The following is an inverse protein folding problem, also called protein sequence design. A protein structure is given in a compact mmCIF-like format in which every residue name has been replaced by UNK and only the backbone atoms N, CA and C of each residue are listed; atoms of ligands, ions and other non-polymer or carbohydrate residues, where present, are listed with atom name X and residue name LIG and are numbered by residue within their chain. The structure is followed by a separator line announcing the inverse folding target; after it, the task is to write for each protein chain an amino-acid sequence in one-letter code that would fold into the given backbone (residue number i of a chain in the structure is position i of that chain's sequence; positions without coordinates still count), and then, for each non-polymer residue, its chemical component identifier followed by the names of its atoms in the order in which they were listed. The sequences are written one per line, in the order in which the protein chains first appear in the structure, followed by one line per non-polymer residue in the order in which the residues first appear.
data_IF_317001429013
#
_entry.id   IF_317001429013
#
_cell.length_a   1.000
_cell.length_b   1.000
_cell.length_c   1.000
_cell.angle_alpha   90.00
_cell.angle_beta   90.00
_cell.angle_gamma   90.00
#
_symmetry.space_group_name_H-M   'P 1'
#
loop_
_entity.id
_entity.type
_entity.pdbx_description
1 polymer ?
#
# COMPACT_ATOMS: atom_id res chain seq x y z
N UNK A 1 10.90 67.16 -0.23
CA UNK A 1 11.39 66.13 -0.84
C UNK A 1 10.54 64.79 -0.78
N UNK A 2 9.69 64.30 -1.31
CA UNK A 2 8.82 63.18 -1.22
C UNK A 2 9.41 62.04 -1.30
N UNK A 3 8.87 61.39 -0.30
CA UNK A 3 8.93 59.49 0.00
C UNK A 3 7.92 58.82 -0.78
N UNK A 4 8.51 58.49 -1.95
CA UNK A 4 7.86 58.05 -2.92
C UNK A 4 7.91 56.42 -2.37
N UNK A 5 7.36 56.13 -1.22
CA UNK A 5 6.66 54.47 -1.39
C UNK A 5 6.79 54.14 -2.63
N UNK A 6 7.79 53.03 -3.16
CA UNK A 6 7.44 52.18 -4.31
C UNK A 6 6.27 50.77 -3.83
N UNK A 7 4.60 51.52 -4.08
CA UNK A 7 4.07 50.39 -4.34
C UNK A 7 4.42 49.17 -5.00
N UNK A 8 5.41 48.00 -4.15
CA UNK A 8 5.27 46.67 -5.26
C UNK A 8 4.41 45.87 -5.98
N UNK A 9 3.94 45.46 -6.69
CA UNK A 9 3.00 44.53 -6.45
C UNK A 9 3.12 43.41 -5.83
N UNK A 10 2.12 43.50 -4.84
CA UNK A 10 2.63 42.62 -3.60
C UNK A 10 2.32 41.08 -3.51
N UNK A 11 1.06 41.62 -4.54
CA UNK A 11 0.17 40.40 -4.52
C UNK A 11 0.75 39.05 -5.79
N UNK A 12 1.55 39.45 -6.99
CA UNK A 12 2.01 38.53 -8.01
C UNK A 12 3.38 37.90 -7.14
N UNK A 13 4.11 38.70 -6.32
CA UNK A 13 4.85 38.42 -5.95
C UNK A 13 4.54 36.83 -4.64
N UNK A 14 3.77 37.27 -3.83
CA UNK A 14 2.85 36.30 -2.97
C UNK A 14 2.61 34.86 -3.66
N UNK A 15 1.93 34.97 -4.63
CA UNK A 15 1.57 34.14 -5.31
C UNK A 15 2.87 32.81 -6.32
N UNK A 16 3.63 33.91 -6.49
CA UNK A 16 4.83 33.11 -6.45
C UNK A 16 5.51 31.99 -5.71
N UNK A 17 5.67 33.05 -4.61
CA UNK A 17 6.62 32.33 -3.48
C UNK A 17 5.13 31.02 -2.93
N UNK A 18 4.17 31.16 -2.98
CA UNK A 18 3.13 29.82 -2.47
C UNK A 18 3.71 28.67 -3.55
N UNK A 19 3.51 29.37 -4.61
CA UNK A 19 3.87 27.85 -5.70
C UNK A 19 5.43 27.46 -5.30
N UNK A 20 6.32 28.22 -5.43
CA UNK A 20 7.65 27.72 -5.07
C UNK A 20 7.71 26.97 -3.72
N UNK A 21 6.80 27.36 -2.50
CA UNK A 21 7.14 26.69 -1.34
C UNK A 21 6.26 25.01 -1.48
N UNK A 22 5.25 25.17 -1.97
CA UNK A 22 4.18 24.01 -2.62
C UNK A 22 4.85 22.87 -2.95
N UNK A 23 6.21 24.02 -4.09
CA UNK A 23 6.81 22.91 -4.90
C UNK A 23 7.95 22.04 -3.83
N UNK A 24 8.20 22.66 -2.99
CA UNK A 24 9.24 22.45 -2.10
C UNK A 24 9.25 21.49 -0.91
N UNK A 25 7.96 21.88 -0.73
CA UNK A 25 7.01 20.52 0.49
C UNK A 25 7.24 19.09 -0.63
N UNK A 26 6.09 19.05 -1.51
CA UNK A 26 6.58 18.16 -2.21
C UNK A 26 7.79 17.31 -2.40
N UNK A 27 8.80 18.17 -2.40
CA UNK A 27 9.85 17.06 -2.58
C UNK A 27 10.83 16.85 -1.62
N UNK A 28 10.17 17.51 -0.30
CA UNK A 28 10.48 17.03 0.70
C UNK A 28 9.87 15.75 0.87
N UNK A 29 8.26 15.83 0.64
CA UNK A 29 8.00 14.09 1.22
C UNK A 29 8.30 13.18 0.27
N UNK A 30 8.40 13.34 -1.18
CA UNK A 30 9.04 12.81 -1.67
C UNK A 30 10.35 11.99 -1.58
N UNK A 31 11.50 12.90 -0.96
CA UNK A 31 12.89 12.56 -0.63
C UNK A 31 12.40 11.89 0.65
N UNK A 32 11.58 11.70 1.77
CA UNK A 32 11.93 11.01 2.61
C UNK A 32 10.76 10.08 2.32
N UNK A 33 9.79 9.63 1.71
CA UNK A 33 9.35 8.25 1.05
C UNK A 33 10.50 7.67 0.57
N UNK A 34 11.22 8.10 -0.47
CA UNK A 34 12.59 7.61 -1.27
C UNK A 34 13.32 7.15 -0.24
N UNK A 35 13.78 7.73 0.98
CA UNK A 35 14.46 7.44 2.51
C UNK A 35 14.32 5.82 2.65
N UNK A 36 12.79 6.12 2.76
CA UNK A 36 11.59 4.64 3.41
C UNK A 36 11.77 3.69 2.23
N UNK A 37 11.65 4.35 0.90
CA UNK A 37 11.72 3.17 0.12
C UNK A 37 12.47 1.95 0.29
N UNK A 38 13.49 1.68 0.29
CA UNK A 38 14.18 0.16 0.48
C UNK A 38 13.61 -0.55 1.59
N UNK A 39 13.12 0.18 2.81
CA UNK A 39 12.87 -0.71 3.92
C UNK A 39 11.31 -1.07 3.50
N UNK A 40 10.34 -0.35 2.97
CA UNK A 40 9.38 -0.74 2.53
C UNK A 40 8.77 -2.09 1.33
N UNK A 41 9.82 -1.53 0.46
CA UNK A 41 10.30 -2.51 -0.77
C UNK A 41 10.70 -3.73 -0.14
N UNK A 42 11.36 -4.11 0.73
CA UNK A 42 11.90 -5.31 1.42
C UNK A 42 10.88 -6.05 2.36
N UNK A 43 9.83 -5.28 3.28
CA UNK A 43 9.08 -5.72 3.97
C UNK A 43 8.11 -6.47 2.84
N UNK A 44 7.66 -5.08 1.86
CA UNK A 44 6.56 -5.65 1.22
C UNK A 44 7.00 -7.44 0.35
N UNK A 45 8.58 -7.33 0.00
CA UNK A 45 8.82 -8.73 -0.99
C UNK A 45 8.75 -9.93 -0.38
N UNK A 46 9.24 -9.63 1.31
CA UNK A 46 9.54 -10.71 2.06
C UNK A 46 8.04 -11.04 2.37
N UNK A 47 6.65 -10.41 2.60
CA UNK A 47 5.27 -11.12 2.52
C UNK A 47 4.61 -11.53 1.13
N UNK A 48 4.94 -10.38 0.21
CA UNK A 48 4.27 -11.02 -0.87
C UNK A 48 4.90 -11.97 -1.67
N UNK A 49 6.23 -12.30 -1.90
CA UNK A 49 6.98 -13.12 -2.60
C UNK A 49 6.26 -14.37 -2.32
N UNK A 50 6.29 -15.02 -0.51
CA UNK A 50 5.93 -16.37 -0.32
C UNK A 50 4.78 -16.45 -0.42
N UNK A 51 3.59 -15.23 -0.36
CA UNK A 51 1.87 -15.38 -0.09
C UNK A 51 1.46 -16.27 -1.86
N UNK A 52 2.38 -15.11 -2.89
CA UNK A 52 2.48 -15.27 -4.04
C UNK A 52 2.87 -16.42 -4.96
N UNK A 53 3.77 -16.92 -4.21
CA UNK A 53 4.30 -18.43 -4.87
C UNK A 53 3.18 -19.42 -4.15
N UNK A 54 2.90 -19.48 -3.10
CA UNK A 54 1.82 -20.14 -2.47
C UNK A 54 0.13 -19.92 -3.25
N UNK A 55 0.09 -19.46 -3.27
CA UNK A 55 -1.17 -18.83 -4.32
C UNK A 55 -1.13 -19.17 -5.98
N UNK A 56 0.20 -19.23 -6.54
CA UNK A 56 0.47 -20.22 -7.50
C UNK A 56 0.23 -21.72 -7.13
N UNK A 57 1.01 -22.16 -6.44
CA UNK A 57 1.14 -23.76 -6.72
C UNK A 57 -0.77 -23.86 -6.13
N UNK A 58 -1.42 -23.11 -5.45
CA UNK A 58 -3.15 -23.77 -5.17
C UNK A 58 -3.99 -23.49 -6.36
N UNK A 59 -3.40 -23.15 -7.42
CA UNK A 59 -4.38 -23.10 -8.86
C UNK A 59 -3.99 -24.41 -9.34
N UNK A 60 -2.59 -24.71 -9.28
CA UNK A 60 -2.56 -26.74 -10.10
C UNK A 60 -2.78 -27.73 -8.69
N UNK A 61 -3.46 -28.68 -9.57
CA UNK A 61 -4.37 -29.70 -8.97
C UNK A 61 -2.38 -30.66 -8.90
N UNK A 62 -2.76 -32.11 -8.23
CA UNK A 62 -1.48 -32.77 -8.14
C UNK A 62 -1.84 -33.30 -9.38
N UNK A 63 -2.04 -32.99 -10.58
CA UNK A 63 -1.34 -33.59 -11.54
C UNK A 63 -1.07 -32.55 -12.26
N UNK A 64 -1.05 -31.28 -11.85
CA UNK A 64 -0.54 -30.06 -12.55
C UNK A 64 -0.69 -29.32 -13.49
N UNK A 65 -2.56 -29.69 -13.63
CA UNK A 65 -3.48 -28.68 -14.20
C UNK A 65 -4.07 -27.83 -13.63
N UNK A 66 -4.47 -26.81 -13.88
CA UNK A 66 -5.58 -25.69 -13.65
C UNK A 66 -6.72 -26.15 -13.17
N UNK A 67 -6.97 -26.19 -11.74
CA UNK A 67 -8.04 -27.04 -11.05
C UNK A 67 -8.11 -25.99 -9.47
N UNK A 68 -9.67 -26.04 -9.20
CA UNK A 68 -10.29 -25.18 -8.25
C UNK A 68 -10.36 -26.66 -7.05
N UNK A 69 -10.03 -27.50 -7.39
CA UNK A 69 -10.26 -28.89 -5.99
C UNK A 69 -9.71 -28.48 -4.90
N UNK A 70 -8.33 -27.42 -5.17
CA UNK A 70 -7.70 -27.49 -4.13
C UNK A 70 -8.57 -26.50 -3.03
N UNK A 71 -9.14 -25.85 -3.59
CA UNK A 71 -9.99 -24.62 -2.79
C UNK A 71 -11.60 -25.63 -2.32
N UNK A 72 -12.41 -26.85 -3.32
CA UNK A 72 -13.13 -26.84 -2.99
C UNK A 72 -13.66 -28.05 -1.86
N UNK A 73 -12.46 -28.63 -1.38
CA UNK A 73 -12.04 -29.31 -0.09
C UNK A 73 -12.62 -28.39 1.00
N UNK A 74 -12.02 -27.06 0.98
CA UNK A 74 -12.90 -26.19 2.19
C UNK A 74 -14.52 -26.23 2.46
N UNK A 75 -14.99 -26.10 1.65
CA UNK A 75 -16.50 -26.50 1.04
C UNK A 75 -17.37 -27.72 1.33
N UNK A 76 -16.38 -28.86 0.93
CA UNK A 76 -16.46 -30.25 1.05
C UNK A 76 -16.35 -30.86 2.66
N UNK A 77 -15.35 -30.71 3.27
CA UNK A 77 -15.09 -30.98 4.49
C UNK A 77 -15.83 -30.62 5.60
N UNK A 78 -16.99 -30.95 6.45
CA UNK A 78 -17.45 -30.41 6.92
C UNK A 78 -16.93 -30.06 8.47
N UNK A 79 -15.59 -30.84 8.64
CA UNK A 79 -14.57 -30.67 9.35
C UNK A 79 -13.77 -29.08 9.32
N UNK A 80 -13.49 -28.83 7.85
CA UNK A 80 -12.95 -27.44 8.17
C UNK A 80 -13.55 -26.71 8.34
N UNK A 81 -15.00 -26.03 7.45
CA UNK A 81 -15.73 -25.56 7.78
C UNK A 81 -16.34 -25.80 9.71
N UNK A 82 -16.27 -26.31 10.29
CA UNK A 82 -16.55 -26.50 11.76
C UNK A 82 -15.45 -26.00 12.42
N UNK A 83 -14.16 -25.88 11.75
CA UNK A 83 -12.48 -25.64 12.43
C UNK A 83 -12.61 -23.91 12.62
N UNK A 84 -12.89 -23.47 11.28
CA UNK A 84 -12.93 -22.06 10.51
C UNK A 84 -13.92 -21.52 11.44
N UNK A 85 -15.09 -21.83 11.58
CA UNK A 85 -16.21 -20.93 12.26
C UNK A 85 -15.83 -20.70 13.79
N UNK A 86 -15.06 -22.08 14.65
CA UNK A 86 -14.74 -22.23 15.68
C UNK A 86 -14.08 -21.33 16.00
N UNK A 87 -12.53 -20.91 14.84
CA UNK A 87 -11.87 -20.10 15.47
C UNK A 87 -12.08 -18.21 15.59
N UNK A 88 -13.19 -18.07 14.72
CA UNK A 88 -13.57 -16.82 14.79
C UNK A 88 -14.60 -16.68 15.96
N UNK A 89 -15.46 -17.90 16.34
CA UNK A 89 -16.38 -17.64 17.80
C UNK A 89 -15.59 -16.98 18.98
N UNK A 90 -14.13 -17.85 18.90
CA UNK A 90 -13.15 -18.08 20.28
C UNK A 90 -12.92 -16.91 19.66
N UNK A 91 -12.48 -16.29 19.04
CA UNK A 91 -11.52 -14.52 19.02
C UNK A 91 -12.58 -13.31 18.89
N UNK A 92 -14.19 -13.90 18.78
CA UNK A 92 -15.00 -13.15 19.40
C UNK A 92 -15.67 -12.95 20.93
N UNK A 93 -15.27 -13.97 21.42
CA UNK A 93 -15.85 -14.14 22.59
C UNK A 93 -14.68 -13.70 23.76
#
# INVERSE_FOLDING_TARGET
MSMQSAILPHAGARTLNADALHADARRETFGLLALLSPGLLLVFAVIIVPIGWLFWLSLFDETGQLSFANYARFFEQASYIKTFVTTFKVAFV
#
